data_IF_695029818077
#
_entry.id   IF_695029818077
#
_cell.length_a   1.000
_cell.length_b   1.000
_cell.length_c   1.000
_cell.angle_alpha   90.00
_cell.angle_beta   90.00
_cell.angle_gamma   90.00
#
_symmetry.space_group_name_H-M   'P 1'
#
loop_
_entity.id
_entity.type
_entity.pdbx_description
1 polymer ?
#
# COMPACT_ATOMS: atom_id res chain seq x y z
N UNK A 1 -2.17 13.55 -0.80
CA UNK A 1 -2.34 12.57 -0.67
C UNK A 1 -1.65 12.23 0.66
N UNK A 2 -0.35 11.66 0.53
CA UNK A 2 0.71 11.35 1.32
C UNK A 2 0.20 12.33 3.38
N UNK A 3 0.40 13.46 2.95
CA UNK A 3 -0.02 14.36 3.63
C UNK A 3 -1.28 14.16 4.92
N UNK A 4 -2.83 13.55 4.18
CA UNK A 4 -3.75 13.27 4.87
C UNK A 4 -3.64 11.54 5.50
N UNK A 5 -2.94 11.15 4.69
CA UNK A 5 -2.93 9.56 5.43
C UNK A 5 -1.93 9.85 6.91
N UNK A 6 -0.73 11.24 6.48
CA UNK A 6 -0.20 11.08 7.75
C UNK A 6 -1.04 11.72 8.97
N UNK A 7 -1.80 12.28 8.64
CA UNK A 7 -2.82 13.29 9.17
C UNK A 7 -3.83 12.12 10.12
N UNK A 8 -4.49 11.41 9.40
CA UNK A 8 -5.51 10.28 9.38
C UNK A 8 -4.26 9.15 10.50
N UNK A 9 -3.44 8.64 10.60
CA UNK A 9 -2.83 8.14 11.69
C UNK A 9 -2.36 8.66 12.86
N UNK A 10 -1.94 9.72 12.69
CA UNK A 10 -1.61 10.32 14.01
C UNK A 10 -2.99 11.10 15.18
N UNK A 11 -3.95 11.14 13.72
CA UNK A 11 -5.37 11.02 14.85
C UNK A 11 -5.76 9.89 15.44
N UNK A 12 -4.79 8.76 15.71
CA UNK A 12 -5.12 7.59 16.65
C UNK A 12 -6.25 6.41 15.31
N UNK A 13 -6.47 7.11 14.16
CA UNK A 13 -7.07 6.10 13.34
C UNK A 13 -6.26 5.08 12.72
N UNK A 14 -6.93 3.77 12.73
CA UNK A 14 -5.93 2.88 11.88
C UNK A 14 -6.46 2.18 10.29
N UNK A 15 -5.21 2.38 9.63
CA UNK A 15 -5.49 1.92 8.11
C UNK A 15 -4.85 0.75 7.92
N UNK A 16 -5.58 -0.27 7.17
CA UNK A 16 -5.00 -1.35 6.64
C UNK A 16 -4.04 -1.22 5.86
N UNK A 17 -3.28 -0.21 5.25
CA UNK A 17 -2.61 0.35 4.74
C UNK A 17 -2.41 0.88 3.41
N UNK A 18 -1.70 1.85 2.43
CA UNK A 18 -1.90 2.05 1.41
C UNK A 18 -0.91 1.63 0.26
N UNK A 19 -1.18 1.37 -0.98
CA UNK A 19 0.12 0.81 -2.07
C UNK A 19 -0.13 1.98 -3.18
N UNK A 20 0.73 2.65 -3.22
CA UNK A 20 0.92 3.41 -4.86
C UNK A 20 1.46 2.73 -5.79
N UNK A 21 0.41 2.81 -6.56
CA UNK A 21 1.26 2.66 -8.39
C UNK A 21 1.54 3.89 -8.66
N UNK A 22 2.87 3.78 -9.95
CA UNK A 22 3.02 4.49 -11.32
C UNK A 22 1.87 4.96 -12.25
N UNK A 23 1.20 5.45 -12.49
CA UNK A 23 0.11 5.88 -13.42
C UNK A 23 0.64 5.56 -14.80
N UNK A 24 0.59 5.16 -15.78
CA UNK A 24 1.04 3.91 -17.15
C UNK A 24 1.63 2.61 -17.12
N UNK A 25 1.44 2.09 -15.57
CA UNK A 25 2.15 0.87 -15.56
C UNK A 25 0.62 -0.17 -15.70
N UNK A 26 1.03 -1.31 -16.48
CA UNK A 26 -0.36 -2.64 -16.67
C UNK A 26 -1.00 -2.96 -15.65
N UNK A 27 -2.04 -2.87 -15.62
CA UNK A 27 -3.12 -3.70 -14.80
C UNK A 27 -2.58 -5.19 -14.66
N UNK A 28 -2.14 -5.63 -15.50
CA UNK A 28 -1.39 -6.91 -15.50
C UNK A 28 -0.10 -7.06 -14.36
N UNK A 29 0.70 -6.48 -14.50
CA UNK A 29 2.08 -6.19 -13.40
C UNK A 29 1.84 -5.89 -12.17
N UNK A 30 0.52 -5.02 -12.24
CA UNK A 30 0.14 -4.35 -10.73
C UNK A 30 -1.01 -5.90 -9.93
N UNK A 31 -1.74 -6.38 -10.73
CA UNK A 31 -2.29 -7.37 -10.05
C UNK A 31 -1.04 -9.22 -9.86
N UNK A 32 -0.07 -9.11 -10.82
CA UNK A 32 1.15 -9.37 -10.27
C UNK A 32 1.51 -9.04 -9.37
N UNK A 33 2.22 -8.08 -8.94
CA UNK A 33 3.18 -7.53 -7.70
C UNK A 33 1.93 -7.48 -6.28
N UNK A 34 1.09 -7.48 -6.74
CA UNK A 34 -0.30 -7.17 -5.21
C UNK A 34 -0.25 -8.90 -4.98
N UNK A 35 -0.16 -9.77 -5.67
CA UNK A 35 -0.11 -11.34 -5.48
C UNK A 35 0.84 -11.45 -4.78
N UNK A 36 2.08 -10.91 -5.16
CA UNK A 36 3.90 -11.61 -4.56
C UNK A 36 3.74 -11.00 -3.23
N UNK A 37 3.24 -9.71 -3.29
CA UNK A 37 2.92 -8.99 -1.68
C UNK A 37 2.25 -10.11 -1.04
N UNK A 38 1.23 -10.35 -1.20
CA UNK A 38 0.64 -11.30 -0.47
C UNK A 38 0.88 -12.87 -0.42
N UNK A 39 1.89 -13.11 -0.81
CA UNK A 39 2.29 -14.82 -0.88
C UNK A 39 3.64 -14.03 0.25
N UNK A 40 4.42 -13.32 -0.04
CA UNK A 40 5.45 -12.71 0.82
C UNK A 40 5.36 -11.72 1.62
N UNK A 41 4.57 -11.58 2.57
CA UNK A 41 3.96 -10.64 3.68
C UNK A 41 3.55 -10.92 4.57
N UNK A 42 3.19 -10.57 5.49
CA UNK A 42 1.75 -10.46 7.10
C UNK A 42 1.03 -9.14 6.61
N UNK A 43 -0.50 -9.52 6.77
CA UNK A 43 -1.17 -8.38 6.98
C UNK A 43 -0.88 -7.70 8.04
N UNK A 44 -0.09 -7.73 9.47
CA UNK A 44 0.20 -6.31 10.03
C UNK A 44 1.45 -6.10 9.74
N UNK A 45 2.35 -6.58 8.55
CA UNK A 45 3.46 -5.42 8.42
C UNK A 45 2.91 -4.20 6.86
N UNK A 46 1.62 -3.80 7.08
CA UNK A 46 0.98 -3.20 6.30
C UNK A 46 0.60 -1.62 6.82
N UNK A 47 0.13 -2.60 8.27
CA UNK A 47 -1.59 -1.38 9.23
C UNK A 47 -0.17 0.12 9.29
N UNK A 48 -0.82 1.30 8.93
CA UNK A 48 -0.44 2.40 9.02
C UNK A 48 0.80 2.80 8.33
N UNK A 49 0.82 1.71 7.01
CA UNK A 49 1.92 2.48 5.98
C UNK A 49 1.35 2.83 4.75
N UNK A 50 2.22 3.78 4.28
CA UNK A 50 1.96 4.18 2.82
C UNK A 50 3.07 4.03 2.07
N UNK A 51 3.18 2.89 0.62
CA UNK A 51 4.31 2.67 0.34
C UNK A 51 4.35 2.42 -1.16
N UNK A 52 5.22 2.67 -2.15
CA UNK A 52 5.20 1.94 -3.73
C UNK A 52 4.74 0.96 -3.74
N UNK A 53 3.99 0.19 -4.52
CA UNK A 53 3.96 -1.27 -4.74
C UNK A 53 5.15 -1.81 -5.74
N UNK A 54 5.75 -2.46 -5.02
CA UNK A 54 7.46 -2.88 -5.88
C UNK A 54 7.00 -3.63 -7.38
N UNK A 55 7.66 -3.17 -8.08
CA UNK A 55 6.79 -3.16 -9.48
C UNK A 55 8.39 -3.73 -10.53
#
# INVERSE_FOLDING_TARGET
MPGHFHEFVAAGSASSGVLIVLQGVSNRAVIESILLVWIASDAQEWVNRIIWLPL
#
